data_IF_980339349171
#
_entry.id   IF_980339349171
#
_cell.length_a   1.000
_cell.length_b   1.000
_cell.length_c   1.000
_cell.angle_alpha   90.00
_cell.angle_beta   90.00
_cell.angle_gamma   90.00
#
_symmetry.space_group_name_H-M   'P 1'
#
loop_
_entity.id
_entity.type
_entity.pdbx_description
1 polymer ?
#
# COMPACT_ATOMS: atom_id res chain seq x y z
N UNK A 1 -9.79 -7.34 12.53
CA UNK A 1 -10.40 -5.97 12.90
C UNK A 1 -11.51 -6.30 11.72
N UNK A 2 -12.49 -5.18 11.70
CA UNK A 2 -13.65 -5.64 10.59
C UNK A 2 -12.73 -4.53 9.19
N UNK A 3 -12.42 -3.92 9.86
CA UNK A 3 -11.99 -2.56 8.71
C UNK A 3 -10.75 -3.11 7.85
N UNK A 4 -9.67 -3.86 8.29
CA UNK A 4 -9.02 -4.51 7.10
C UNK A 4 -9.27 -5.64 6.15
N UNK A 5 -10.12 -6.29 6.67
CA UNK A 5 -11.16 -7.34 6.28
C UNK A 5 -11.87 -6.60 4.92
N UNK A 6 -12.69 -5.56 5.71
CA UNK A 6 -13.08 -4.85 4.41
C UNK A 6 -12.14 -4.28 2.78
N UNK A 7 -11.15 -3.49 3.52
CA UNK A 7 -9.87 -3.38 2.57
C UNK A 7 -9.70 -4.51 1.18
N UNK A 8 -9.47 -5.59 2.32
CA UNK A 8 -9.30 -6.97 1.38
C UNK A 8 -9.94 -7.57 0.10
N UNK A 9 -11.04 -7.63 0.83
CA UNK A 9 -12.57 -8.16 0.34
C UNK A 9 -12.61 -6.79 -0.90
N UNK A 10 -12.36 -5.15 -0.56
CA UNK A 10 -12.49 -4.16 -1.74
C UNK A 10 -11.72 -4.72 -2.86
N UNK A 11 -10.23 -4.77 -2.63
CA UNK A 11 -9.29 -5.27 -3.03
C UNK A 11 -9.05 -6.70 -4.10
N UNK A 12 -9.97 -7.77 -3.96
CA UNK A 12 -10.59 -8.73 -4.35
C UNK A 12 -11.93 -8.41 -5.65
N UNK A 13 -12.75 -7.29 -5.17
CA UNK A 13 -13.49 -7.03 -5.76
C UNK A 13 -13.34 -6.24 -7.16
N UNK A 14 -12.49 -5.67 -7.06
CA UNK A 14 -11.60 -4.68 -8.06
C UNK A 14 -10.54 -4.89 -8.94
N UNK A 15 -10.30 -6.21 -8.89
CA UNK A 15 -9.51 -7.53 -9.79
C UNK A 15 -8.06 -6.18 -10.07
N UNK A 16 -7.48 -6.41 -9.81
CA UNK A 16 -6.18 -5.48 -9.29
C UNK A 16 -5.68 -4.14 -9.54
N UNK A 17 -7.39 -3.34 -9.57
CA UNK A 17 -6.63 -1.36 -9.38
C UNK A 17 -6.79 -1.63 -8.15
N UNK A 18 -5.47 -0.19 -8.21
CA UNK A 18 -5.35 0.45 -6.78
C UNK A 18 -6.77 0.83 -6.12
N UNK A 19 -6.96 0.42 -5.06
CA UNK A 19 -8.00 0.99 -4.06
C UNK A 19 -7.32 1.71 -2.97
N UNK A 20 -8.21 2.98 -3.16
CA UNK A 20 -8.35 3.74 -1.99
C UNK A 20 -9.38 4.02 -1.48
N UNK A 21 -9.18 4.00 0.05
CA UNK A 21 -10.37 4.28 0.97
C UNK A 21 -9.99 5.71 1.92
N UNK A 22 -10.82 6.59 1.71
CA UNK A 22 -10.89 7.52 2.70
C UNK A 22 -11.00 7.46 4.10
N UNK A 23 -10.10 7.75 4.91
CA UNK A 23 -9.67 7.21 6.25
C UNK A 23 -9.43 8.62 6.86
N UNK A 24 -10.27 9.37 7.74
CA UNK A 24 -10.30 10.89 7.81
C UNK A 24 -9.71 12.12 7.20
N UNK A 25 -8.42 12.53 7.30
CA UNK A 25 -7.96 13.78 6.31
C UNK A 25 -6.98 12.67 5.45
N UNK A 26 -6.80 11.64 5.59
CA UNK A 26 -6.22 10.79 4.45
C UNK A 26 -7.01 9.54 3.47
N UNK A 27 -6.73 9.36 2.46
CA UNK A 27 -7.15 8.31 1.43
C UNK A 27 -5.78 7.09 1.63
N UNK A 28 -6.21 5.91 2.22
CA UNK A 28 -5.32 4.58 2.66
C UNK A 28 -5.02 3.61 0.91
N UNK A 29 -4.12 3.17 1.00
CA UNK A 29 -4.16 2.05 0.08
C UNK A 29 -3.40 0.82 0.70
N UNK A 30 -3.60 -0.30 0.89
CA UNK A 30 -2.74 -1.43 2.10
C UNK A 30 -2.25 -2.23 0.68
N UNK A 31 -1.35 -2.93 1.33
CA UNK A 31 -0.97 -4.81 1.16
C UNK A 31 -0.41 -4.16 -0.76
N UNK A 32 -0.61 -4.84 -1.59
CA UNK A 32 0.02 -4.98 -2.74
C UNK A 32 -0.22 -3.53 -3.65
N UNK A 33 -1.29 -2.60 -3.35
CA UNK A 33 -1.54 -1.58 -3.46
C UNK A 33 -0.62 -0.03 -3.13
N UNK A 34 0.22 -0.36 -1.90
CA UNK A 34 0.60 0.00 -1.39
C UNK A 34 2.37 -0.19 -1.92
N UNK A 35 2.55 -1.45 -1.99
CA UNK A 35 3.97 -1.51 -2.42
C UNK A 35 4.11 -0.57 -3.84
N UNK A 36 2.86 -1.23 -4.62
CA UNK A 36 3.13 -0.73 -6.12
C UNK A 36 2.97 1.16 -6.23
N UNK A 37 1.86 1.92 -5.68
CA UNK A 37 2.63 2.87 -5.02
C UNK A 37 3.80 3.33 -4.97
N UNK A 38 4.63 2.83 -3.61
CA UNK A 38 5.80 2.96 -3.55
C UNK A 38 6.90 2.88 -4.63
N UNK A 39 6.82 1.65 -4.98
CA UNK A 39 7.30 1.43 -6.15
C UNK A 39 7.61 2.49 -7.32
N UNK A 40 6.26 3.29 -8.35
CA UNK A 40 5.92 3.91 -8.73
C UNK A 40 5.87 5.53 -8.37
N UNK A 41 5.27 6.09 -7.60
CA UNK A 41 5.22 7.02 -7.34
C UNK A 41 6.02 7.58 -6.01
N UNK A 42 7.12 6.71 -5.55
CA UNK A 42 7.87 6.89 -4.58
C UNK A 42 7.15 7.39 -2.93
N UNK A 43 5.95 7.08 -2.82
CA UNK A 43 5.24 7.03 -1.49
C UNK A 43 5.50 6.49 -0.52
N UNK A 44 5.94 7.12 0.44
CA UNK A 44 5.91 6.60 1.78
C UNK A 44 5.78 5.77 2.28
N UNK A 45 6.17 4.37 2.29
CA UNK A 45 5.21 2.76 2.75
C UNK A 45 5.80 2.94 4.32
N UNK A 46 4.55 2.26 5.45
CA UNK A 46 4.36 2.25 6.70
C UNK A 46 3.73 0.88 6.88
N UNK A 47 3.55 0.61 8.04
CA UNK A 47 2.99 -0.75 8.56
C UNK A 47 1.88 -0.50 8.87
N UNK A 48 0.82 -1.11 8.22
CA UNK A 48 -1.20 -1.17 8.87
C UNK A 48 -0.97 -1.87 9.76
N UNK A 49 -0.64 -3.43 9.49
CA UNK A 49 -0.71 -4.12 10.52
C UNK A 49 0.73 -5.08 9.91
N UNK A 50 0.71 -6.54 10.80
CA UNK A 50 1.88 -6.87 10.83
C UNK A 50 1.68 -7.98 9.12
N UNK A 51 2.64 -7.95 8.60
CA UNK A 51 3.40 -8.32 7.21
C UNK A 51 2.37 -7.47 6.16
N UNK A 52 1.69 -6.31 6.37
CA UNK A 52 0.46 -5.36 5.41
C UNK A 52 1.48 -3.91 5.79
N UNK A 53 1.74 -3.50 4.35
CA UNK A 53 2.04 -2.27 4.18
C UNK A 53 1.31 -1.29 3.78
N UNK A 54 1.23 0.32 3.88
CA UNK A 54 0.02 1.34 3.91
C UNK A 54 0.76 1.90 3.35
N UNK A 55 0.32 2.94 2.28
CA UNK A 55 0.60 4.13 1.69
C UNK A 55 -0.57 5.24 2.38
N UNK A 56 -0.16 6.32 2.56
CA UNK A 56 -1.20 7.40 3.19
C UNK A 56 -0.82 8.99 2.29
N UNK A 57 -2.25 9.59 2.08
CA UNK A 57 -1.97 10.23 0.73
C UNK A 57 -3.07 11.55 1.06
N UNK A 58 -2.55 12.55 1.52
CA UNK A 58 -3.09 13.71 2.40
C UNK A 58 -4.65 13.84 1.62
N UNK A 59 -5.72 13.91 1.68
CA UNK A 59 -6.92 14.63 0.90
C UNK A 59 -6.13 15.50 -0.44
N UNK A 60 -5.87 16.86 0.65
CA UNK A 60 -5.57 17.67 -0.58
C UNK A 60 -4.64 17.63 -1.07
N UNK A 61 -3.60 16.24 -1.43
CA UNK A 61 -2.59 16.06 -2.38
C UNK A 61 -3.32 14.73 -3.20
N UNK A 62 -4.29 14.14 -2.88
CA UNK A 62 -4.37 13.01 -4.09
C UNK A 62 -4.78 13.44 -5.13
N UNK A 63 -5.59 14.81 -5.47
CA UNK A 63 -5.35 15.03 -7.31
C UNK A 63 -4.23 14.87 -7.75
N UNK A 64 -3.43 15.31 -7.16
CA UNK A 64 -1.82 15.54 -7.73
C UNK A 64 -1.45 13.93 -7.91
N UNK A 65 -1.73 12.90 -7.60
CA UNK A 65 -1.13 11.84 -7.65
C UNK A 65 -2.14 10.75 -8.65
N UNK A 66 -3.77 11.25 -8.51
CA UNK A 66 -4.67 10.40 -9.68
C UNK A 66 -3.67 11.03 -10.61
N UNK A 67 -3.59 12.31 -10.86
CA UNK A 67 -3.38 12.94 -12.08
C UNK A 67 -1.89 12.38 -12.86
N UNK A 68 -0.83 11.77 -11.99
CA UNK A 68 0.32 10.96 -12.61
C UNK A 68 0.06 9.59 -13.06
N UNK A 69 -1.52 9.21 -12.00
CA UNK A 69 -1.66 7.40 -12.02
C UNK A 69 -2.42 7.59 -13.44
N UNK A 70 -3.03 8.78 -13.77
CA UNK A 70 -3.77 8.87 -15.21
C UNK A 70 -2.59 8.95 -16.40
N UNK A 71 -1.48 10.00 -16.14
CA UNK A 71 -0.42 9.75 -17.30
C UNK A 71 0.41 8.60 -17.26
N UNK A 72 0.71 7.59 -15.87
CA UNK A 72 1.11 6.19 -16.14
C UNK A 72 0.41 4.78 -17.21
N UNK A 73 -1.32 5.63 -16.81
CA UNK A 73 -1.83 4.69 -17.63
C UNK A 73 -2.24 3.67 -16.87
N UNK A 74 -2.47 4.28 -15.47
CA UNK A 74 -2.86 2.96 -14.24
C UNK A 74 -4.16 3.03 -13.50
N UNK A 75 -5.04 1.96 -13.31
CA UNK A 75 -6.14 1.67 -12.97
C UNK A 75 -6.13 2.19 -11.18
N UNK A 76 -7.58 2.56 -11.01
CA UNK A 76 -7.90 2.67 -9.69
C UNK A 76 -9.51 3.19 -9.49
N UNK A 77 -9.14 2.65 -7.78
CA UNK A 77 -10.89 3.32 -8.09
C UNK A 77 -10.65 4.15 -6.14
N UNK A 78 -11.41 5.11 -5.77
CA UNK A 78 -11.49 6.00 -4.79
C UNK A 78 -12.73 5.73 -4.04
N UNK A 79 -12.96 5.44 -2.80
CA UNK A 79 -13.61 5.14 -2.03
C UNK A 79 -14.13 5.96 -0.94
N UNK A 80 -14.56 6.40 -0.35
CA UNK A 80 -15.30 6.49 0.81
C UNK A 80 -16.60 5.76 1.71
N UNK A 81 -15.99 5.83 2.81
CA UNK A 81 -17.13 5.20 3.78
C UNK A 81 -18.20 6.31 4.38
N UNK A 82 -19.50 5.80 4.29
CA UNK A 82 -20.60 7.29 4.38
C UNK A 82 -20.81 6.27 6.20
N UNK A 83 -20.52 7.13 7.37
CA UNK A 83 -20.72 6.36 8.79
C UNK A 83 -22.07 6.67 9.07
N UNK A 84 -23.27 7.10 8.25
CA UNK A 84 -24.62 7.64 8.19
C UNK A 84 -25.26 6.85 8.52
N UNK A 85 -25.06 6.07 6.73
CA UNK A 85 -25.42 4.99 6.08
C UNK A 85 -24.62 3.41 5.72
N UNK A 86 -23.74 3.62 6.68
CA UNK A 86 -23.59 2.48 6.68
C UNK A 86 -23.13 1.59 5.32
N UNK A 87 -22.43 2.84 4.42
CA UNK A 87 -22.25 2.10 3.29
C UNK A 87 -21.02 2.92 2.00
N UNK A 88 -20.00 2.11 1.16
CA UNK A 88 -19.66 2.31 0.61
C UNK A 88 -19.88 3.13 -0.92
N UNK A 89 -18.90 4.62 -0.68
CA UNK A 89 -19.39 5.27 -2.31
C UNK A 89 -18.37 5.19 -3.06
N UNK A 90 -18.51 5.00 -4.19
CA UNK A 90 -17.46 5.22 -5.28
C UNK A 90 -17.20 6.76 -5.64
N UNK A 91 -16.48 6.88 -5.11
CA UNK A 91 -15.68 8.93 -5.54
C UNK A 91 -15.61 9.37 -7.40
N UNK A 92 -14.33 8.14 -7.37
CA UNK A 92 -14.15 8.16 -8.61
C UNK A 92 -13.53 6.56 -9.16
N UNK A 93 -13.06 6.88 -10.42
CA UNK A 93 -12.17 6.00 -10.93
C UNK A 93 -11.72 5.88 -12.38
N UNK A 94 -10.46 5.22 -12.38
CA UNK A 94 -9.66 5.48 -13.94
C UNK A 94 -9.82 3.67 -14.43
N UNK A 95 -9.93 3.81 -15.90
CA UNK A 95 -10.05 2.00 -15.86
C UNK A 95 -9.12 1.74 -16.69
N UNK A 96 -7.37 2.33 -16.42
CA UNK A 96 -6.11 2.03 -17.51
C UNK A 96 -5.78 0.76 -17.38
N UNK A 97 -4.43 0.10 -16.97
CA UNK A 97 -3.68 -0.98 -16.48
C UNK A 97 -3.76 -1.54 -15.40
N UNK A 98 -4.28 -2.68 -15.40
CA UNK A 98 -3.81 -3.18 -13.76
C UNK A 98 -2.55 -3.51 -13.52
N UNK A 99 -2.28 -3.25 -12.06
CA UNK A 99 -0.88 -3.43 -11.69
C UNK A 99 -0.73 -5.28 -11.48
N UNK A 100 0.53 -5.71 -11.76
CA UNK A 100 0.94 -7.14 -11.43
C UNK A 100 1.63 -7.50 -9.80
N UNK A 101 1.71 -6.36 -9.24
CA UNK A 101 2.40 -6.32 -7.68
C UNK A 101 1.28 -7.44 -6.74
N UNK A 102 1.98 -8.62 -6.44
CA UNK A 102 1.93 -9.34 -5.40
C UNK A 102 2.31 -9.75 -3.81
N UNK A 103 2.82 -8.85 -3.45
CA UNK A 103 3.32 -8.36 -2.46
C UNK A 103 2.79 -7.81 -1.55
N UNK A 104 2.45 -8.10 -0.32
CA UNK A 104 1.87 -7.05 1.07
C UNK A 104 2.76 -6.01 1.56
N UNK A 105 3.64 -6.85 1.66
CA UNK A 105 5.03 -5.73 2.26
C UNK A 105 6.08 -5.34 1.73
N UNK A 106 6.89 -4.24 2.03
CA UNK A 106 8.44 -4.46 1.54
C UNK A 106 9.52 -5.04 1.84
N UNK A 107 9.53 -5.58 3.44
CA UNK A 107 10.35 -6.45 3.73
C UNK A 107 10.36 -5.83 5.17
N UNK A 108 9.13 -7.13 6.10
CA UNK A 108 8.94 -7.27 7.50
C UNK A 108 9.97 -7.45 8.29
N UNK A 109 10.85 -8.16 8.13
CA UNK A 109 12.02 -8.54 8.57
C UNK A 109 12.63 -7.61 9.00
N UNK A 110 13.11 -6.72 7.93
CA UNK A 110 14.05 -5.24 7.81
C UNK A 110 13.40 -3.99 8.16
N UNK A 111 12.27 -4.03 8.36
CA UNK A 111 10.85 -3.00 8.69
C UNK A 111 11.08 -2.46 10.28
N UNK A 112 10.69 -4.18 10.66
CA UNK A 112 10.46 -4.53 12.14
C UNK A 112 10.96 -5.66 13.12
N UNK A 113 11.08 -6.50 12.56
CA UNK A 113 11.43 -7.95 13.05
C UNK A 113 13.04 -7.98 13.21
N UNK A 114 14.01 -7.09 12.80
CA UNK A 114 15.11 -7.13 13.41
C UNK A 114 15.88 -5.91 14.21
N UNK A 115 14.78 -5.04 14.50
CA UNK A 115 14.85 -4.09 15.00
C UNK A 115 14.70 -4.42 16.85
N UNK A 116 13.67 -5.91 16.94
CA UNK A 116 13.54 -6.54 18.43
C UNK A 116 14.54 -7.07 18.36
N UNK A 117 15.65 -7.35 17.81
CA UNK A 117 16.75 -8.24 18.30
C UNK A 117 18.08 -7.35 18.69
N UNK A 118 18.82 -7.61 19.69
CA UNK A 118 20.59 -6.98 20.10
C UNK A 118 21.36 -7.27 19.03
N UNK A 119 22.04 -6.15 18.98
CA UNK A 119 22.96 -5.67 17.36
C UNK A 119 24.44 -6.21 18.37
N UNK A 120 24.60 -7.82 17.44
CA UNK A 120 25.34 -8.51 17.57
C UNK A 120 25.77 -8.92 16.05
N UNK A 121 27.61 -9.72 16.05
CA UNK A 121 27.86 -9.69 14.57
C UNK A 121 26.70 -10.74 13.69
N UNK A 122 26.13 -11.66 14.80
CA UNK A 122 25.16 -12.87 14.02
C UNK A 122 23.74 -11.89 13.32
N UNK A 123 23.12 -10.92 14.12
CA UNK A 123 22.19 -10.14 13.58
C UNK A 123 22.29 -9.01 12.44
N UNK A 124 23.80 -9.04 12.54
CA UNK A 124 24.43 -8.15 11.63
C UNK A 124 24.45 -8.94 10.47
N UNK A 125 25.19 -10.04 10.32
CA UNK A 125 25.39 -10.84 9.30
C UNK A 125 24.45 -11.26 8.64
N UNK A 126 22.64 -11.53 8.99
CA UNK A 126 21.77 -11.62 8.64
C UNK A 126 20.80 -10.64 8.35
N UNK A 127 21.46 -9.32 8.52
CA UNK A 127 20.66 -7.91 7.79
C UNK A 127 21.41 -8.08 6.53
N UNK A 128 22.64 -8.08 6.72
CA UNK A 128 23.52 -8.08 5.57
C UNK A 128 23.07 -9.05 4.14
N UNK A 129 22.54 -10.43 5.10
CA UNK A 129 21.93 -10.87 4.09
C UNK A 129 20.92 -10.50 3.07
N UNK A 130 19.48 -10.05 3.93
CA UNK A 130 18.48 -10.12 3.99
C UNK A 130 18.95 -8.22 2.60
N UNK A 131 19.60 -7.65 2.58
CA UNK A 131 19.74 -6.14 2.24
C UNK A 131 20.66 -6.77 0.61
N UNK A 132 21.28 -7.82 0.18
CA UNK A 132 21.77 -8.04 -0.44
C UNK A 132 20.40 -8.75 -1.59
N UNK A 133 19.88 -9.43 -0.85
CA UNK A 133 18.42 -10.32 -1.46
C UNK A 133 18.08 -9.15 -1.97
N UNK A 134 17.27 -7.95 -1.12
CA UNK A 134 16.73 -6.58 -2.23
C UNK A 134 17.14 -6.09 -3.11
N UNK A 135 18.57 -6.11 -2.89
CA UNK A 135 18.94 -5.46 -4.20
C UNK A 135 19.41 -6.70 -5.46
N UNK A 136 19.18 -7.65 -5.53
CA UNK A 136 19.30 -9.04 -6.31
C UNK A 136 18.33 -8.41 -6.84
N UNK A 137 17.07 -7.83 -7.14
CA UNK A 137 15.82 -8.36 -7.49
C UNK A 137 15.10 -7.09 -8.46
N UNK A 138 16.35 -5.82 -8.84
CA UNK A 138 16.36 -4.64 -9.52
C UNK A 138 16.50 -5.48 -11.12
#
# INVERSE_FOLDING_TARGET
>A
MSFSTMLELLQEKNNQRIVFIKSGVFYIATGKDAIFLNKVLKLKCTCFSENVCKVGIPETSLPKYLERLDRLDVSYIVYHFNNEKEMLVEECRNDGEYHKEKRSNQNCLLCSGLRRYSEDKYMNAFRKMLEQELKGYE
#
